data_IF_588040050433
#
_entry.id   IF_588040050433
#
_cell.length_a   1.000
_cell.length_b   1.000
_cell.length_c   1.000
_cell.angle_alpha   90.00
_cell.angle_beta   90.00
_cell.angle_gamma   90.00
#
_symmetry.space_group_name_H-M   'P 1'
#
loop_
_entity.id
_entity.type
_entity.pdbx_description
1 polymer ?
#
# COMPACT_ATOMS: atom_id res chain seq x y z
N UNK A 1 -53.80 3.11 -9.19
CA UNK A 1 -54.24 2.04 -10.16
C UNK A 1 -53.68 1.37 -10.78
N UNK A 2 -52.92 2.22 -12.32
CA UNK A 2 -51.99 1.69 -12.59
C UNK A 2 -50.79 0.99 -12.02
N UNK A 3 -49.84 1.86 -11.44
CA UNK A 3 -49.20 0.92 -10.58
C UNK A 3 -49.36 -0.49 -9.89
N UNK A 4 -50.74 -0.45 -9.60
CA UNK A 4 -50.81 -1.44 -8.44
C UNK A 4 -51.43 -2.12 -9.51
N UNK A 5 -51.95 -1.96 -10.88
CA UNK A 5 -52.17 -2.87 -12.01
C UNK A 5 -50.91 -3.53 -11.89
N UNK A 6 -50.10 -2.51 -12.17
CA UNK A 6 -48.49 -3.25 -13.09
C UNK A 6 -47.69 -4.35 -11.92
N UNK A 7 -48.10 -3.92 -10.76
CA UNK A 7 -47.50 -4.70 -9.68
C UNK A 7 -48.44 -5.94 -9.37
N UNK A 8 -49.49 -6.04 -9.61
CA UNK A 8 -50.29 -7.43 -9.10
C UNK A 8 -49.85 -8.11 -10.52
N UNK A 9 -50.02 -7.46 -12.02
CA UNK A 9 -50.22 -8.55 -13.19
C UNK A 9 -48.90 -8.68 -14.01
N UNK A 10 -47.83 -7.88 -13.47
CA UNK A 10 -46.85 -8.11 -13.85
C UNK A 10 -45.58 -8.51 -13.12
N UNK A 11 -45.17 -8.06 -12.15
CA UNK A 11 -44.06 -8.47 -11.20
C UNK A 11 -44.54 -9.13 -10.01
N UNK A 12 -45.92 -9.34 -10.25
CA UNK A 12 -45.52 -10.73 -9.08
C UNK A 12 -46.41 -12.42 -10.25
N UNK A 13 -46.24 -11.62 -11.43
CA UNK A 13 -45.48 -12.71 -12.16
C UNK A 13 -44.57 -13.67 -12.25
N UNK A 14 -44.80 -15.47 -11.27
CA UNK A 14 -43.36 -15.80 -10.76
C UNK A 14 -42.63 -15.71 -12.37
N UNK A 15 -42.83 -15.97 -13.19
CA UNK A 15 -41.74 -16.13 -14.59
C UNK A 15 -41.39 -14.77 -15.41
N UNK A 16 -42.22 -13.79 -15.29
CA UNK A 16 -41.88 -12.38 -15.67
C UNK A 16 -41.13 -11.83 -14.59
N UNK A 17 -41.18 -12.09 -13.40
CA UNK A 17 -40.38 -11.82 -12.24
C UNK A 17 -38.79 -12.23 -12.34
N UNK A 18 -38.70 -13.67 -12.32
CA UNK A 18 -37.63 -14.15 -12.66
C UNK A 18 -36.29 -13.74 -13.74
N UNK A 19 -37.28 -13.68 -15.14
CA UNK A 19 -36.39 -13.76 -16.16
C UNK A 19 -36.17 -12.09 -16.24
N UNK A 20 -36.80 -11.35 -15.91
CA UNK A 20 -36.78 -9.54 -15.68
C UNK A 20 -35.40 -9.63 -14.72
N UNK A 21 -35.08 -10.11 -13.33
CA UNK A 21 -33.99 -10.53 -12.37
C UNK A 21 -33.28 -10.83 -13.52
N UNK A 22 -33.40 -12.21 -13.89
CA UNK A 22 -31.93 -12.98 -14.23
C UNK A 22 -31.29 -11.95 -15.78
N UNK A 23 -32.43 -11.14 -16.50
CA UNK A 23 -31.85 -10.70 -17.63
C UNK A 23 -31.12 -9.39 -17.08
N UNK A 24 -31.75 -8.85 -16.19
CA UNK A 24 -30.88 -7.50 -15.39
C UNK A 24 -29.61 -8.01 -14.89
N UNK A 25 -29.17 -8.67 -14.06
CA UNK A 25 -27.90 -9.69 -13.93
C UNK A 25 -26.99 -9.65 -14.66
N UNK A 26 -27.96 -10.56 -15.84
CA UNK A 26 -26.70 -10.64 -16.98
C UNK A 26 -26.17 -9.88 -17.87
N UNK A 27 -27.08 -8.40 -18.11
CA UNK A 27 -26.80 -7.62 -18.56
C UNK A 27 -25.24 -6.98 -17.67
N UNK A 28 -25.61 -6.77 -16.30
CA UNK A 28 -24.68 -6.49 -15.06
C UNK A 28 -23.19 -6.80 -15.66
N UNK A 29 -23.49 -8.59 -16.00
CA UNK A 29 -22.18 -9.13 -15.82
C UNK A 29 -21.42 -9.18 -17.10
N UNK A 30 -22.55 -8.84 -18.04
CA UNK A 30 -21.63 -8.72 -19.51
C UNK A 30 -20.98 -7.07 -19.04
N UNK A 31 -21.28 -5.78 -18.85
CA UNK A 31 -21.09 -4.98 -18.27
C UNK A 31 -19.52 -5.23 -17.50
N UNK A 32 -19.55 -6.02 -16.41
CA UNK A 32 -18.01 -6.56 -15.97
C UNK A 32 -16.70 -7.26 -16.92
N UNK A 33 -17.21 -7.35 -17.71
CA UNK A 33 -17.06 -8.38 -19.02
C UNK A 33 -16.40 -7.43 -19.58
N UNK A 34 -16.65 -6.01 -19.72
CA UNK A 34 -16.37 -5.04 -20.52
C UNK A 34 -16.91 -4.91 -21.69
N UNK A 35 -18.73 -5.55 -21.52
CA UNK A 35 -19.28 -5.09 -22.59
C UNK A 35 -20.11 -4.09 -22.88
N UNK A 36 -20.27 -2.97 -23.38
CA UNK A 36 -20.95 -2.02 -23.82
C UNK A 36 -22.40 -2.25 -23.49
N UNK A 37 -23.07 -1.65 -22.34
CA UNK A 37 -24.45 -1.74 -22.16
C UNK A 37 -25.14 -0.86 -21.93
N UNK A 38 -26.68 -0.68 -22.26
CA UNK A 38 -27.46 0.64 -22.01
C UNK A 38 -27.48 0.93 -20.43
N UNK A 39 -26.68 1.44 -19.53
CA UNK A 39 -27.01 1.96 -18.11
C UNK A 39 -27.85 2.55 -17.89
N UNK A 40 -28.36 3.50 -18.85
CA UNK A 40 -29.87 3.98 -18.67
C UNK A 40 -31.12 3.46 -18.28
N UNK A 41 -31.11 2.00 -19.22
CA UNK A 41 -31.85 0.91 -19.44
C UNK A 41 -32.10 0.24 -17.94
N UNK A 42 -31.08 -0.12 -17.16
CA UNK A 42 -30.78 -0.93 -15.66
C UNK A 42 -31.29 0.18 -14.22
N UNK A 43 -30.91 1.47 -14.85
CA UNK A 43 -31.29 2.52 -14.04
C UNK A 43 -33.28 2.84 -13.84
N UNK A 44 -33.60 2.71 -14.89
CA UNK A 44 -34.99 2.94 -15.69
C UNK A 44 -35.90 1.92 -14.86
N UNK A 45 -35.02 0.70 -14.93
CA UNK A 45 -36.06 -0.23 -14.19
C UNK A 45 -35.75 -0.79 -13.04
N UNK A 46 -34.51 -0.22 -12.48
CA UNK A 46 -34.48 -0.22 -11.06
C UNK A 46 -35.41 1.08 -10.64
N UNK A 47 -35.29 1.90 -11.23
CA UNK A 47 -36.42 3.23 -10.66
C UNK A 47 -37.85 3.04 -10.75
N UNK A 48 -38.09 2.16 -11.93
CA UNK A 48 -39.52 1.49 -11.90
C UNK A 48 -39.82 0.65 -10.47
N UNK A 49 -39.32 -0.64 -10.08
CA UNK A 49 -39.22 -0.90 -8.99
C UNK A 49 -39.24 -0.82 -8.00
N UNK A 50 -38.64 0.55 -7.56
CA UNK A 50 -39.15 1.45 -6.41
C UNK A 50 -39.98 2.15 -6.52
N UNK A 51 -40.77 3.25 -7.99
CA UNK A 51 -41.99 3.45 -7.65
C UNK A 51 -43.14 2.84 -7.49
N UNK A 52 -43.27 1.31 -8.29
CA UNK A 52 -44.19 0.20 -7.82
C UNK A 52 -44.28 -0.35 -6.43
N UNK A 53 -43.43 0.31 -5.74
CA UNK A 53 -43.30 0.42 -4.50
C UNK A 53 -43.89 1.18 -3.16
N UNK A 54 -44.91 2.02 -4.71
CA UNK A 54 -45.07 3.45 -3.82
C UNK A 54 -43.59 4.04 -3.17
N UNK A 55 -43.00 4.26 -3.78
CA UNK A 55 -41.90 4.95 -3.59
C UNK A 55 -41.10 4.44 -2.23
N UNK A 56 -41.34 3.15 -2.18
CA UNK A 56 -40.28 2.67 -0.78
C UNK A 56 -39.88 1.39 -1.51
N UNK A 57 -38.36 1.08 -0.87
CA UNK A 57 -37.23 0.08 -2.21
C UNK A 57 -37.72 -1.24 -1.61
N UNK A 58 -39.01 -1.59 -0.82
CA UNK A 58 -39.33 -3.27 -0.34
C UNK A 58 -39.22 -3.94 -1.80
N UNK A 59 -39.68 -3.72 -2.82
CA UNK A 59 -39.87 -4.11 -4.20
C UNK A 59 -38.51 -4.35 -4.49
N UNK A 60 -38.05 -3.38 -4.64
CA UNK A 60 -36.82 -3.16 -5.39
C UNK A 60 -35.33 -4.31 -4.31
N UNK A 61 -35.60 -4.16 -3.37
CA UNK A 61 -34.57 -4.98 -2.36
C UNK A 61 -34.96 -6.46 -2.17
N UNK A 62 -36.03 -6.95 -2.34
CA UNK A 62 -36.63 -8.39 -2.16
C UNK A 62 -36.59 -8.72 -3.89
N UNK A 63 -36.91 -7.95 -4.89
CA UNK A 63 -36.80 -8.57 -6.12
C UNK A 63 -35.39 -8.14 -6.89
N UNK A 64 -34.59 -7.53 -6.51
CA UNK A 64 -33.24 -7.11 -7.53
C UNK A 64 -32.54 -7.47 -6.29
N UNK A 65 -32.15 -6.15 -5.29
CA UNK A 65 -31.03 -5.97 -4.54
C UNK A 65 -30.57 -7.27 -4.17
N UNK A 66 -31.34 -7.96 -3.53
CA UNK A 66 -30.86 -9.03 -2.68
C UNK A 66 -30.41 -10.57 -3.38
N UNK A 67 -30.96 -10.74 -4.99
CA UNK A 67 -30.32 -11.43 -5.99
C UNK A 67 -29.40 -11.05 -6.64
N UNK A 68 -28.96 -9.74 -6.81
CA UNK A 68 -28.24 -9.03 -7.18
C UNK A 68 -26.92 -9.37 -6.08
N UNK A 69 -26.72 -8.92 -4.75
CA UNK A 69 -25.69 -9.09 -4.00
C UNK A 69 -25.47 -10.41 -4.27
N UNK A 70 -26.01 -11.66 -4.17
CA UNK A 70 -25.96 -12.96 -3.74
C UNK A 70 -25.10 -13.42 -4.79
N UNK A 71 -25.65 -12.96 -6.39
CA UNK A 71 -25.02 -13.24 -7.75
C UNK A 71 -23.10 -12.36 -8.04
N UNK A 72 -23.38 -11.08 -7.57
CA UNK A 72 -22.17 -10.53 -7.37
C UNK A 72 -21.77 -11.15 -6.59
N UNK A 73 -21.76 -11.99 -4.80
CA UNK A 73 -20.59 -12.51 -4.40
C UNK A 73 -20.03 -13.93 -4.97
N UNK A 74 -21.15 -14.92 -5.87
CA UNK A 74 -20.27 -15.75 -6.74
C UNK A 74 -19.25 -15.13 -7.86
N UNK A 75 -19.74 -14.08 -8.41
CA UNK A 75 -19.31 -13.25 -9.58
C UNK A 75 -17.82 -12.71 -9.16
N UNK A 76 -17.73 -12.33 -7.94
CA UNK A 76 -16.10 -12.05 -7.18
C UNK A 76 -15.72 -13.40 -6.62
N UNK A 77 -16.35 -14.35 -5.94
CA UNK A 77 -15.49 -15.55 -5.86
C UNK A 77 -14.99 -16.11 -6.62
N UNK A 78 -15.44 -15.84 -8.03
CA UNK A 78 -14.43 -16.21 -9.22
C UNK A 78 -13.54 -15.62 -10.13
N UNK A 79 -13.82 -14.34 -9.76
CA UNK A 79 -13.07 -13.19 -10.25
C UNK A 79 -11.73 -13.26 -9.44
N UNK A 80 -12.07 -13.02 -8.14
CA UNK A 80 -10.51 -12.98 -7.49
C UNK A 80 -9.64 -14.39 -7.71
N UNK A 81 -10.05 -15.72 -7.52
CA UNK A 81 -9.63 -16.53 -7.81
C UNK A 81 -9.04 -16.52 -9.00
N UNK A 82 -9.33 -16.36 -10.41
CA UNK A 82 -8.95 -16.03 -11.28
C UNK A 82 -7.68 -14.84 -11.37
N UNK A 83 -8.26 -13.59 -10.83
CA UNK A 83 -7.17 -12.89 -10.91
C UNK A 83 -5.70 -13.58 -9.97
N UNK A 84 -5.66 -14.28 -9.13
CA UNK A 84 -4.70 -14.49 -7.84
C UNK A 84 -3.95 -15.43 -8.81
N UNK A 85 -4.66 -16.12 -9.73
CA UNK A 85 -3.84 -17.36 -10.64
C UNK A 85 -3.43 -17.01 -11.70
N UNK A 86 -3.77 -15.28 -12.26
CA UNK A 86 -3.11 -14.75 -13.21
C UNK A 86 -2.08 -13.62 -13.11
N UNK A 87 -2.17 -13.10 -11.56
CA UNK A 87 -1.29 -11.65 -11.13
C UNK A 87 -0.67 -12.14 -10.45
N UNK A 88 0.49 -11.37 -10.02
CA UNK A 88 1.36 -10.81 -8.94
C UNK A 88 0.46 -9.99 -8.31
N UNK A 89 0.74 -9.95 -6.74
CA UNK A 89 0.38 -9.42 -5.39
C UNK A 89 -0.11 -8.10 -6.42
N UNK A 90 0.84 -6.89 -6.88
CA UNK A 90 0.63 -5.52 -6.88
C UNK A 90 -0.20 -5.68 -7.99
N UNK A 91 -0.34 -6.78 -9.59
CA UNK A 91 -0.93 -6.56 -10.02
C UNK A 91 -2.41 -6.29 -9.82
N UNK A 92 -2.57 -7.59 -8.88
CA UNK A 92 -3.93 -7.63 -7.79
C UNK A 92 -4.17 -6.82 -7.24
N UNK A 93 -4.02 -6.29 -6.68
CA UNK A 93 -3.96 -4.92 -6.03
C UNK A 93 -4.61 -3.73 -7.01
N UNK A 94 -4.04 -3.87 -7.99
CA UNK A 94 -4.28 -2.53 -8.71
C UNK A 94 -5.69 -2.87 -9.19
N UNK A 95 -5.96 -4.19 -9.69
CA UNK A 95 -7.02 -4.50 -10.27
C UNK A 95 -8.21 -4.37 -9.22
N UNK A 96 -8.48 -4.68 -8.09
CA UNK A 96 -9.13 -4.98 -7.21
C UNK A 96 -9.82 -3.34 -7.24
N UNK A 97 -8.38 -2.62 -6.33
CA UNK A 97 -9.05 -1.03 -7.05
C UNK A 97 -9.83 -0.33 -8.08
N UNK A 98 -9.64 -0.82 -9.44
CA UNK A 98 -9.59 -0.43 -10.30
C UNK A 98 -11.58 -1.62 -10.45
N UNK A 99 -11.47 -2.42 -9.61
CA UNK A 99 -12.91 -3.30 -9.88
C UNK A 99 -14.06 -2.22 -8.74
N UNK A 100 -13.29 -1.88 -7.47
CA UNK A 100 -13.88 -1.53 -6.67
C UNK A 100 -14.63 -0.34 -6.86
N UNK A 101 -13.85 0.52 -8.14
CA UNK A 101 -14.09 2.33 -8.32
C UNK A 101 -15.28 1.67 -9.43
N UNK A 102 -15.05 1.09 -10.61
CA UNK A 102 -16.23 0.53 -11.60
C UNK A 102 -17.42 0.15 -11.07
N UNK A 103 -17.70 -0.14 -9.60
CA UNK A 103 -18.78 -0.71 -9.08
C UNK A 103 -19.54 0.25 -8.34
N UNK A 104 -18.75 1.10 -8.10
CA UNK A 104 -18.86 2.21 -6.94
C UNK A 104 -19.54 3.13 -7.95
N UNK A 105 -19.33 3.39 -8.88
CA UNK A 105 -19.54 4.29 -10.15
C UNK A 105 -20.92 3.92 -10.47
N UNK A 106 -20.73 2.11 -10.66
CA UNK A 106 -22.35 1.69 -11.66
C UNK A 106 -23.70 1.71 -10.55
N UNK A 107 -22.77 1.61 -9.31
CA UNK A 107 -24.07 1.76 -8.43
C UNK A 107 -24.67 2.77 -8.13
N UNK A 108 -23.54 4.02 -8.04
CA UNK A 108 -24.19 5.17 -7.62
C UNK A 108 -25.33 5.86 -9.27
N UNK A 109 -24.96 5.51 -10.24
CA UNK A 109 -25.64 5.80 -11.50
C UNK A 109 -27.01 4.91 -11.74
N UNK A 110 -27.23 3.81 -11.25
CA UNK A 110 -27.70 2.94 -11.45
C UNK A 110 -29.16 2.84 -10.72
N UNK A 111 -28.66 2.47 -9.07
CA UNK A 111 -29.22 1.66 -8.23
C UNK A 111 -29.52 2.86 -7.64
N UNK A 112 -30.28 2.37 -6.17
CA UNK A 112 -30.67 3.14 -4.91
C UNK A 112 -29.44 3.42 -4.45
N UNK A 113 -29.46 4.42 -3.65
CA UNK A 113 -28.58 5.03 -2.71
C UNK A 113 -28.17 4.28 -1.89
N UNK A 114 -28.20 3.21 -0.98
CA UNK A 114 -27.66 2.30 0.25
C UNK A 114 -27.09 1.03 -0.78
N UNK A 115 -27.55 0.92 -2.01
CA UNK A 115 -27.46 -0.23 -2.93
C UNK A 115 -25.44 -0.12 -2.67
N UNK A 116 -24.63 1.11 -3.42
CA UNK A 116 -23.44 1.17 -3.11
C UNK A 116 -22.78 0.33 -1.76
N UNK A 117 -22.96 1.06 -0.78
CA UNK A 117 -22.10 0.65 0.50
C UNK A 117 -22.16 -0.91 0.81
N UNK A 118 -23.59 -1.66 0.08
CA UNK A 118 -23.84 -2.75 -0.05
C UNK A 118 -22.92 -3.83 -0.71
N UNK A 119 -22.95 -3.27 -2.07
CA UNK A 119 -22.01 -4.05 -3.26
C UNK A 119 -20.46 -3.47 -2.88
N UNK A 120 -20.17 -2.57 -2.13
CA UNK A 120 -18.68 -2.92 -1.64
C UNK A 120 -18.27 -3.52 -0.51
N UNK A 121 -19.26 -3.88 0.41
CA UNK A 121 -19.05 -4.51 1.40
C UNK A 121 -19.05 -6.07 0.56
N UNK A 122 -19.52 -6.43 -0.57
CA UNK A 122 -19.43 -7.53 -0.97
C UNK A 122 -18.12 -7.85 -1.37
N UNK A 123 -17.06 -6.83 -1.89
CA UNK A 123 -16.62 -6.94 -2.97
C UNK A 123 -15.03 -6.59 -1.71
N UNK A 124 -15.48 -6.54 -0.54
CA UNK A 124 -14.30 -6.11 0.27
C UNK A 124 -14.24 -7.45 0.86
N UNK A 125 -15.03 -8.15 1.31
CA UNK A 125 -15.34 -9.57 1.37
C UNK A 125 -14.45 -10.39 0.35
N UNK A 126 -15.30 -10.75 -0.22
CA UNK A 126 -14.45 -11.38 -1.24
C UNK A 126 -13.53 -10.99 -2.24
N UNK A 127 -12.84 -9.75 -2.33
CA UNK A 127 -12.06 -9.40 -3.41
C UNK A 127 -10.45 -8.84 -1.68
N UNK A 128 -11.14 -8.80 -0.74
CA UNK A 128 -9.56 -8.18 0.07
C UNK A 128 -9.79 -9.16 0.50
N UNK A 129 -10.85 -9.24 2.01
CA UNK A 129 -10.73 -9.71 3.25
C UNK A 129 -10.19 -10.99 2.92
N UNK A 130 -10.90 -12.09 2.19
CA UNK A 130 -10.77 -13.59 1.89
C UNK A 130 -9.37 -14.13 1.29
N UNK A 131 -8.93 -12.84 1.14
CA UNK A 131 -7.48 -13.36 0.17
C UNK A 131 -6.08 -12.15 0.50
N UNK A 132 -6.34 -11.58 2.07
CA UNK A 132 -5.56 -10.68 2.40
C UNK A 132 -4.08 -11.26 2.99
N UNK A 133 -4.43 -12.30 3.24
CA UNK A 133 -3.06 -13.30 3.94
C UNK A 133 -2.29 -13.70 2.79
N UNK A 134 -3.07 -14.28 1.47
CA UNK A 134 -2.43 -15.06 0.52
C UNK A 134 -1.24 -13.82 -0.23
N UNK A 135 -2.56 -12.92 -0.72
CA UNK A 135 -1.28 -11.40 -1.37
C UNK A 135 -0.73 -11.16 -0.54
N UNK A 136 -0.37 -10.97 0.58
CA UNK A 136 0.51 -10.26 1.68
C UNK A 136 1.70 -11.24 1.26
N UNK A 137 1.61 -12.44 1.53
CA UNK A 137 2.76 -13.80 1.65
C UNK A 137 2.92 -14.38 0.28
N UNK A 138 2.04 -13.44 -0.46
CA UNK A 138 2.46 -13.62 -2.27
C UNK A 138 4.06 -13.83 -2.34
N UNK A 139 4.36 -15.47 -3.25
CA UNK A 139 6.21 -15.59 -3.09
C UNK A 139 6.54 -14.58 -4.13
N UNK A 140 7.45 -13.66 -3.95
CA UNK A 140 8.27 -12.75 -4.93
C UNK A 140 7.35 -11.43 -5.61
N UNK A 141 6.29 -11.52 -4.72
CA UNK A 141 5.37 -10.10 -5.32
C UNK A 141 4.83 -9.76 -3.55
N UNK A 142 4.63 -10.18 -2.62
CA UNK A 142 4.23 -9.62 -1.18
C UNK A 142 4.77 -9.10 -0.56
N UNK A 143 4.13 -8.42 0.54
CA UNK A 143 4.93 -7.26 1.48
C UNK A 143 6.85 -8.00 1.58
N UNK A 144 6.98 -8.32 2.20
CA UNK A 144 8.21 -8.98 2.68
C UNK A 144 9.33 -8.59 1.20
N UNK A 145 8.51 -9.19 -0.19
CA UNK A 145 9.42 -8.77 -1.16
C UNK A 145 9.16 -7.70 -1.47
N UNK A 146 8.11 -6.96 -1.27
CA UNK A 146 8.02 -5.33 -1.75
C UNK A 146 9.00 -4.17 -0.86
N UNK A 147 9.04 -4.78 0.46
CA UNK A 147 10.01 -3.88 1.08
C UNK A 147 11.45 -4.37 0.61
N UNK A 148 12.22 -5.60 0.49
CA UNK A 148 13.65 -5.70 0.23
C UNK A 148 13.98 -5.49 -1.14
N UNK A 149 12.96 -5.27 -2.02
CA UNK A 149 13.12 -4.48 -3.21
C UNK A 149 12.60 -2.97 -3.67
N UNK A 150 12.07 -2.82 -2.39
CA UNK A 150 12.27 -0.84 -2.26
C UNK A 150 11.04 -1.06 -3.55
N UNK A 151 9.74 -1.61 -3.31
CA UNK A 151 8.98 -1.21 -3.75
C UNK A 151 7.55 -0.63 -3.04
N UNK A 152 8.57 0.77 -2.90
CA UNK A 152 7.21 1.62 -1.64
C UNK A 152 6.33 2.03 -2.34
N UNK A 153 6.00 2.22 -3.88
CA UNK A 153 4.74 2.65 -4.23
C UNK A 153 3.51 1.62 -4.27
N UNK A 154 3.81 -0.01 -4.46
CA UNK A 154 3.09 -0.76 -4.67
C UNK A 154 2.79 -1.31 -2.75
N UNK A 155 4.08 -1.00 -2.05
CA UNK A 155 3.70 -1.23 -0.83
C UNK A 155 2.66 -0.30 -0.21
N UNK A 156 2.56 0.79 -0.06
CA UNK A 156 1.82 2.06 0.56
C UNK A 156 0.13 1.93 -0.49
N UNK A 157 0.10 1.35 -1.69
CA UNK A 157 -0.84 1.06 -2.69
C UNK A 157 -1.55 -0.62 -2.02
N UNK A 158 -0.86 -1.40 -1.69
CA UNK A 158 -1.09 -2.98 -0.59
C UNK A 158 -1.75 -2.33 0.45
N UNK A 159 -1.23 -1.44 1.49
CA UNK A 159 -1.51 -0.94 2.74
C UNK A 159 -2.83 -0.20 2.64
N UNK A 160 -3.13 1.00 2.03
CA UNK A 160 -4.35 1.88 1.76
C UNK A 160 -5.62 0.69 1.37
N UNK A 161 -5.19 -0.11 0.21
CA UNK A 161 -6.62 -1.15 -0.04
C UNK A 161 -7.02 -2.43 1.25
N UNK A 162 -5.99 -2.79 1.63
CA UNK A 162 -6.41 -3.27 3.79
C UNK A 162 -7.15 -2.96 4.49
N UNK A 163 -6.60 -1.29 4.52
CA UNK A 163 -7.14 -0.65 5.79
C UNK A 163 -8.74 -0.22 5.43
N UNK A 164 -9.13 -0.60 4.24
CA UNK A 164 -10.70 -0.31 3.61
C UNK A 164 -11.29 -1.81 4.31
N UNK A 165 -10.86 -2.75 4.70
CA UNK A 165 -11.61 -4.08 5.57
C UNK A 165 -11.02 -3.60 7.13
N UNK A 166 -12.17 -3.73 7.82
CA UNK A 166 -11.36 -4.02 9.68
C UNK A 166 -10.27 -5.22 9.43
N UNK A 167 -8.96 -5.12 10.61
CA UNK A 167 -8.07 -5.59 11.10
C UNK A 167 -7.15 -6.45 9.84
N UNK A 168 -7.32 -6.28 8.51
CA UNK A 168 -6.48 -6.36 7.50
C UNK A 168 -5.05 -5.60 7.55
N UNK A 169 -5.14 -4.57 7.70
CA UNK A 169 -3.96 -3.97 7.59
C UNK A 169 -2.94 -4.69 8.90
N UNK A 170 -3.21 -5.46 9.65
CA UNK A 170 -2.59 -6.41 11.07
C UNK A 170 -1.40 -7.28 10.13
N UNK A 171 -2.38 -7.88 9.53
CA UNK A 171 -1.27 -8.74 8.59
C UNK A 171 -0.23 -8.03 7.56
N UNK A 172 -0.23 -6.70 7.22
CA UNK A 172 0.87 -6.19 6.72
C UNK A 172 1.76 -5.90 8.11
N UNK A 173 1.19 -5.07 9.07
CA UNK A 173 2.22 -5.44 10.23
C UNK A 173 2.74 -6.09 10.79
N UNK A 174 2.18 -7.67 10.81
CA UNK A 174 2.75 -8.83 11.03
C UNK A 174 3.92 -9.19 10.18
N UNK A 175 3.82 -8.88 8.39
CA UNK A 175 5.18 -8.83 7.45
C UNK A 175 6.22 -8.06 7.59
N UNK A 176 5.83 -6.36 8.43
CA UNK A 176 6.64 -5.82 8.73
C UNK A 176 7.54 -6.05 9.46
N UNK A 177 6.86 -6.32 10.71
CA UNK A 177 7.31 -6.79 11.98
C UNK A 177 8.50 -8.59 11.70
N UNK A 178 7.56 -9.17 10.99
CA UNK A 178 8.76 -10.30 10.95
C UNK A 178 10.11 -9.88 10.18
N UNK A 179 10.21 -9.25 8.90
CA UNK A 179 11.06 -8.29 8.39
C UNK A 179 12.12 -7.48 8.80
N UNK A 180 11.53 -6.89 9.74
CA UNK A 180 12.35 -6.02 11.11
C UNK A 180 13.14 -7.12 12.03
N UNK A 181 12.35 -8.14 12.40
CA UNK A 181 13.06 -8.99 13.24
C UNK A 181 14.08 -10.06 12.21
N UNK A 182 14.29 -9.81 11.09
CA UNK A 182 15.19 -10.68 10.06
C UNK A 182 16.40 -9.50 10.12
N UNK A 183 16.18 -8.16 9.70
CA UNK A 183 17.20 -7.33 9.68
C UNK A 183 17.90 -6.69 10.94
N UNK A 184 17.00 -6.96 11.95
CA UNK A 184 18.07 -7.10 13.25
C UNK A 184 18.97 -8.40 13.61
N UNK A 185 18.57 -9.43 13.27
CA UNK A 185 19.24 -10.74 13.46
C UNK A 185 20.54 -10.21 12.45
N UNK A 186 20.44 -9.57 11.39
CA UNK A 186 21.74 -9.64 10.58
C UNK A 186 22.41 -8.15 11.07
N UNK A 187 22.02 -7.23 12.22
CA UNK A 187 22.52 -6.28 12.49
C UNK A 187 23.41 -6.86 13.87
N UNK A 188 23.01 -7.82 14.04
CA UNK A 188 23.26 -8.60 15.18
C UNK A 188 24.65 -10.15 15.63
N UNK A 189 24.87 -10.57 14.01
CA UNK A 189 25.53 -11.76 13.85
C UNK A 189 26.71 -11.25 13.40
N UNK A 190 27.47 -11.81 14.35
CA UNK A 190 29.23 -12.07 13.94
C UNK A 190 29.53 -12.63 13.04
N UNK A 191 30.20 -12.52 11.85
CA UNK A 191 30.31 -13.23 10.96
C UNK A 191 32.25 -13.70 11.22
N UNK A 192 32.87 -14.46 10.40
CA UNK A 192 34.25 -14.44 10.95
C UNK A 192 35.34 -13.58 10.17
N UNK A 193 34.45 -12.75 8.69
CA UNK A 193 35.14 -11.81 7.68
C UNK A 193 34.84 -10.57 8.17
N UNK A 194 35.29 -9.76 8.82
CA UNK A 194 35.48 -8.32 9.27
C UNK A 194 35.26 -7.43 8.02
N UNK A 195 35.60 -7.57 6.95
CA UNK A 195 35.48 -6.51 5.69
C UNK A 195 34.30 -6.82 5.32
N UNK A 196 34.06 -8.30 5.43
CA UNK A 196 32.24 -7.83 4.21
C UNK A 196 31.06 -7.98 5.68
N UNK A 197 31.32 -7.67 6.73
CA UNK A 197 31.15 -7.66 8.03
C UNK A 197 30.50 -6.12 8.13
N UNK A 198 31.34 -5.00 7.79
CA UNK A 198 30.72 -3.32 8.31
C UNK A 198 30.14 -2.82 7.01
N UNK A 199 30.11 -3.19 5.42
CA UNK A 199 29.37 -3.06 4.65
C UNK A 199 27.95 -3.79 4.41
N UNK A 200 28.26 -4.82 5.23
CA UNK A 200 26.80 -5.71 5.32
C UNK A 200 25.41 -4.82 6.31
N UNK A 201 26.60 -4.68 7.78
CA UNK A 201 25.98 -3.87 8.67
C UNK A 201 25.51 -2.57 8.23
N UNK A 202 26.39 -1.83 7.37
CA UNK A 202 25.95 -0.40 7.18
C UNK A 202 24.57 -0.65 5.98
N UNK A 203 24.67 -1.66 5.19
CA UNK A 203 23.89 -1.74 3.90
C UNK A 203 22.29 -1.94 4.79
N UNK A 204 22.55 -3.08 6.07
CA UNK A 204 21.00 -3.19 6.86
C UNK A 204 20.71 -2.08 7.69
N UNK A 205 21.08 -1.38 7.96
CA UNK A 205 20.72 -0.20 8.76
C UNK A 205 20.22 0.71 7.77
N UNK A 206 20.43 1.28 6.19
CA UNK A 206 19.99 1.90 5.73
C UNK A 206 18.88 0.78 5.23
N UNK A 207 18.67 -0.39 4.92
CA UNK A 207 17.13 -0.45 4.55
C UNK A 207 16.35 -0.39 5.72
N UNK A 208 16.84 -1.10 7.02
CA UNK A 208 15.50 -0.30 8.27
C UNK A 208 15.39 0.95 8.28
N UNK A 209 16.21 1.77 8.25
CA UNK A 209 16.32 3.15 7.96
C UNK A 209 14.49 3.82 7.00
N UNK A 210 15.18 3.33 5.70
CA UNK A 210 14.28 3.04 4.66
C UNK A 210 12.70 3.00 4.78
N UNK A 211 12.74 1.78 5.59
CA UNK A 211 11.52 0.97 5.98
C UNK A 211 10.89 1.77 7.25
N UNK A 212 11.51 2.45 8.49
CA UNK A 212 10.98 2.95 9.03
C UNK A 212 10.25 4.33 8.33
N UNK A 213 11.33 4.74 7.35
CA UNK A 213 10.58 5.82 7.45
C UNK A 213 9.44 5.83 5.72
N UNK A 214 9.11 4.88 4.89
CA UNK A 214 8.14 4.44 4.75
C UNK A 214 6.75 4.26 5.47
N UNK A 215 7.12 3.63 6.52
CA UNK A 215 6.20 3.20 7.87
C UNK A 215 5.28 4.37 8.32
N UNK A 216 6.47 5.44 8.38
CA UNK A 216 6.40 6.81 9.24
C UNK A 216 5.11 7.64 7.83
N UNK A 217 5.24 7.64 6.29
CA UNK A 217 5.12 8.26 5.66
C UNK A 217 3.25 7.73 5.60
N UNK A 218 3.25 6.43 5.47
CA UNK A 218 2.10 5.81 5.12
C UNK A 218 0.63 5.77 6.66
N UNK A 219 1.57 5.47 7.80
CA UNK A 219 0.60 5.89 9.09
C UNK A 219 0.26 7.28 9.44
N UNK A 220 1.13 8.21 8.61
CA UNK A 220 0.32 9.69 9.20
C UNK A 220 -0.32 10.32 8.39
N UNK A 221 -1.83 10.41 9.21
CA UNK A 221 -1.93 11.94 9.50
C UNK A 221 -1.77 12.40 10.59
N UNK A 222 -0.66 13.12 10.13
CA UNK A 222 -0.35 14.44 11.96
C UNK A 222 0.03 14.08 13.25
N UNK A 223 0.39 12.37 13.62
CA UNK A 223 0.29 11.81 14.28
C UNK A 223 2.07 11.84 14.91
N UNK A 224 2.10 12.89 15.78
CA UNK A 224 3.46 13.07 17.07
C UNK A 224 3.66 11.60 17.78
N UNK A 225 2.59 10.80 18.01
CA UNK A 225 2.76 9.69 19.25
C UNK A 225 3.41 8.48 18.41
N UNK A 226 2.86 8.15 16.97
CA UNK A 226 3.62 7.13 16.23
C UNK A 226 4.64 7.57 15.74
N UNK A 227 5.47 8.92 15.35
CA UNK A 227 6.89 9.59 14.80
C UNK A 227 7.52 9.03 16.28
N UNK A 228 7.01 9.52 17.61
CA UNK A 228 8.29 9.29 18.45
C UNK A 228 8.80 7.57 18.87
N UNK A 229 7.63 6.82 18.59
CA UNK A 229 7.50 5.48 18.90
C UNK A 229 8.73 4.85 17.27
N UNK A 230 8.43 5.53 16.22
CA UNK A 230 9.35 4.91 15.13
C UNK A 230 10.66 5.35 15.36
N UNK A 231 10.85 6.43 15.70
CA UNK A 231 12.26 6.75 16.13
C UNK A 231 13.02 6.25 17.48
N UNK A 232 12.13 6.00 18.64
CA UNK A 232 12.34 5.27 19.51
C UNK A 232 13.09 3.96 19.06
N UNK A 233 12.17 3.49 18.43
CA UNK A 233 12.60 1.94 17.89
C UNK A 233 13.73 2.03 17.23
N UNK A 234 13.92 2.66 16.07
CA UNK A 234 15.07 2.77 15.17
C UNK A 234 16.31 3.34 16.00
N UNK A 235 16.31 3.90 17.13
CA UNK A 235 17.47 4.16 18.09
C UNK A 235 17.57 3.54 18.70
N UNK A 236 16.92 2.57 19.53
CA UNK A 236 17.66 1.01 19.85
C UNK A 236 18.06 -0.20 18.70
N UNK A 237 17.47 0.00 18.11
CA UNK A 237 18.32 -0.71 16.90
C UNK A 237 19.36 -0.53 16.34
N UNK A 238 19.52 0.56 16.18
CA UNK A 238 20.85 1.21 15.74
C UNK A 238 22.28 0.74 16.72
N UNK A 239 21.70 0.68 18.16
CA UNK A 239 22.74 0.84 18.80
C UNK A 239 22.74 -0.82 19.41
N UNK A 240 22.52 -1.77 18.72
CA UNK A 240 21.97 -3.23 18.95
C UNK A 240 23.78 -3.85 18.74
N UNK A 241 24.46 -3.31 18.11
CA UNK A 241 25.82 -3.76 17.83
C UNK A 241 27.22 -3.13 17.93
N UNK A 242 27.55 -3.59 19.11
CA UNK A 242 29.21 -3.59 19.33
C UNK A 242 30.02 -2.33 18.74
N UNK A 243 30.11 -2.53 17.58
CA UNK A 243 30.82 -2.52 16.41
C UNK A 243 30.69 -1.34 15.65
N UNK A 244 29.25 -1.38 15.62
CA UNK A 244 28.44 -0.04 14.79
C UNK A 244 29.43 1.49 14.74
N UNK A 245 30.06 1.82 15.52
CA UNK A 245 30.31 3.07 15.53
C UNK A 245 31.17 2.95 14.66
N UNK A 246 32.56 1.95 14.61
CA UNK A 246 33.83 1.46 13.90
C UNK A 246 33.08 1.19 12.30
N UNK A 247 32.38 0.56 12.28
CA UNK A 247 31.60 -0.21 10.83
C UNK A 247 30.93 0.93 9.96
N UNK A 248 30.23 1.72 10.81
CA UNK A 248 30.06 3.22 9.92
C UNK A 248 31.08 4.44 9.92
N UNK A 249 32.17 4.17 10.66
CA UNK A 249 33.33 5.07 10.20
C UNK A 249 33.92 4.58 8.57
N UNK A 250 34.19 3.31 8.96
CA UNK A 250 35.14 2.72 7.87
C UNK A 250 34.34 2.86 6.58
N UNK A 251 33.20 2.46 6.50
CA UNK A 251 32.56 3.35 5.40
C UNK A 251 32.45 4.51 4.86
N UNK A 252 32.59 5.53 5.86
CA UNK A 252 32.59 7.08 5.72
C UNK A 252 33.76 7.08 5.19
N UNK A 253 35.02 6.72 6.04
CA UNK A 253 36.32 6.96 5.39
C UNK A 253 36.79 6.16 4.08
N UNK A 254 35.94 5.25 3.79
CA UNK A 254 36.57 4.32 2.67
C UNK A 254 36.08 5.21 1.53
N UNK A 255 34.76 6.49 1.42
CA UNK A 255 34.15 7.16 0.55
C UNK A 255 35.05 8.45 0.49
N UNK A 256 35.07 8.86 1.70
CA UNK A 256 36.42 10.22 1.79
C UNK A 256 37.35 10.17 0.93
N UNK A 257 38.66 9.05 1.11
CA UNK A 257 39.49 8.82 0.83
C UNK A 257 39.33 8.60 -0.63
N UNK A 258 38.61 8.45 -1.38
CA UNK A 258 38.28 8.87 -2.77
C UNK A 258 38.21 10.10 -3.22
N UNK A 259 38.06 10.62 -2.30
CA UNK A 259 38.09 12.23 -2.44
C UNK A 259 36.36 12.38 -3.25
N UNK A 260 35.47 13.24 -2.55
CA UNK A 260 34.06 13.53 -2.73
C UNK A 260 34.15 13.78 -4.66
N UNK A 261 34.86 14.63 -5.16
CA UNK A 261 34.89 14.74 -6.49
C UNK A 261 34.81 13.25 -7.61
N UNK A 262 35.41 12.52 -6.77
CA UNK A 262 35.21 11.26 -7.65
C UNK A 262 33.92 10.26 -7.52
N UNK A 263 33.18 10.90 -6.47
CA UNK A 263 31.95 10.04 -6.21
C UNK A 263 30.98 10.01 -7.05
N UNK A 264 30.50 8.93 -7.53
CA UNK A 264 28.71 8.86 -8.48
C UNK A 264 28.12 9.41 -7.59
N UNK A 265 26.47 9.49 -8.25
CA UNK A 265 25.79 10.06 -7.40
C UNK A 265 25.16 8.50 -6.59
N UNK A 266 25.66 7.57 -6.51
CA UNK A 266 25.45 6.29 -5.82
C UNK A 266 26.22 6.57 -4.69
N UNK A 267 27.17 6.18 -4.80
CA UNK A 267 28.36 6.65 -3.78
C UNK A 267 27.67 8.05 -2.63
N UNK A 268 27.57 9.29 -3.23
CA UNK A 268 27.13 10.15 -2.92
C UNK A 268 25.93 10.25 -1.53
N UNK A 269 24.74 9.25 -2.38
CA UNK A 269 23.48 9.08 -1.64
C UNK A 269 23.95 7.94 -0.60
N UNK A 270 24.85 7.11 -0.53
CA UNK A 270 25.39 5.95 -0.02
C UNK A 270 26.33 7.10 1.79
N UNK A 271 27.60 8.33 1.05
CA UNK A 271 28.05 8.52 2.09
C UNK A 271 26.56 9.37 2.63
N UNK A 272 26.00 10.09 2.58
CA UNK A 272 24.50 11.07 2.81
C UNK A 272 23.71 10.27 3.86
N UNK A 273 23.56 9.05 3.62
CA UNK A 273 22.43 7.87 4.32
C UNK A 273 23.55 8.13 5.34
N UNK A 274 24.94 7.91 5.50
CA UNK A 274 25.49 7.20 6.24
C UNK A 274 25.68 8.42 7.75
N UNK A 275 25.47 9.54 6.79
CA UNK A 275 25.91 10.59 7.90
C UNK A 275 24.38 11.41 8.58
N UNK A 276 23.31 11.25 8.12
CA UNK A 276 22.55 10.85 8.74
C UNK A 276 22.49 9.91 9.55
N UNK A 277 22.80 9.03 9.78
CA UNK A 277 23.08 7.45 10.72
C UNK A 277 23.09 8.23 11.96
N UNK A 278 24.77 9.21 11.58
CA UNK A 278 25.15 9.74 13.18
C UNK A 278 24.69 10.07 14.18
N UNK A 279 23.30 10.74 13.70
CA UNK A 279 22.35 11.13 14.46
C UNK A 279 21.97 10.54 15.44
N UNK A 280 21.81 9.20 15.46
CA UNK A 280 21.23 8.17 16.05
C UNK A 280 21.86 7.25 17.03
N UNK A 281 23.16 7.69 17.01
CA UNK A 281 23.93 6.87 17.44
C UNK A 281 24.48 7.28 19.04
N UNK A 282 24.38 6.00 19.87
CA UNK A 282 24.81 6.69 21.49
C UNK A 282 25.86 7.67 21.56
N UNK A 283 27.02 7.21 21.02
CA UNK A 283 28.50 7.90 21.25
C UNK A 283 29.00 9.35 20.55
N UNK A 284 28.06 10.15 20.53
CA UNK A 284 28.23 11.12 19.91
C UNK A 284 29.76 11.90 19.65
N UNK A 285 30.08 12.09 20.95
CA UNK A 285 31.30 12.63 21.40
C UNK A 285 32.31 11.31 20.25
N UNK A 286 32.53 11.00 20.21
CA UNK A 286 33.23 10.03 19.25
C UNK A 286 33.16 10.09 17.47
N UNK A 287 31.95 10.79 17.38
CA UNK A 287 31.53 11.51 15.84
C UNK A 287 32.08 12.88 15.82
N UNK A 288 32.25 13.18 16.82
CA UNK A 288 32.60 14.76 16.54
C UNK A 288 33.29 15.42 15.48
N UNK A 289 34.56 14.49 15.32
CA UNK A 289 35.31 15.62 14.38
C UNK A 289 35.54 14.61 13.03
N UNK A 290 34.50 13.69 12.78
CA UNK A 290 33.80 13.27 11.74
C UNK A 290 33.00 13.61 11.34
N UNK A 291 32.18 14.40 12.05
CA UNK A 291 30.90 15.36 12.12
C UNK A 291 31.47 16.71 11.39
N UNK A 292 32.83 17.21 12.05
CA UNK A 292 33.03 18.49 11.34
C UNK A 292 33.49 18.64 10.72
N UNK A 293 34.51 17.35 10.21
CA UNK A 293 34.90 17.24 8.70
C UNK A 293 34.33 16.71 7.73
N UNK A 294 33.17 16.20 7.72
CA UNK A 294 32.30 16.10 7.01
C UNK A 294 31.29 17.29 6.68
N UNK A 295 30.96 18.16 7.43
CA UNK A 295 30.04 19.34 7.36
C UNK A 295 30.99 20.31 6.75
N UNK A 296 32.23 20.19 7.06
CA UNK A 296 33.33 21.19 6.15
C UNK A 296 34.06 20.80 4.94
N UNK A 297 33.32 19.30 4.54
CA UNK A 297 33.42 19.04 3.37
C UNK A 297 31.86 19.41 2.85
N UNK A 298 31.08 19.05 3.57
CA UNK A 298 29.75 19.68 2.58
C UNK A 298 29.55 21.11 2.39
N UNK A 299 30.05 22.09 3.12
CA UNK A 299 30.26 23.86 2.87
C UNK A 299 31.23 23.76 2.03
N UNK A 300 31.85 22.89 1.51
CA UNK A 300 33.14 22.95 0.06
C UNK A 300 32.02 22.87 -0.83
N UNK A 301 31.43 21.23 -0.66
CA UNK A 301 30.74 20.81 -2.01
C UNK A 301 29.39 22.02 -2.27
N UNK A 302 29.10 22.49 -1.52
CA UNK A 302 28.24 23.19 -1.58
C UNK A 302 28.67 24.91 -2.03
N UNK A 303 29.87 25.26 -1.39
CA UNK A 303 30.10 26.47 -2.11
C UNK A 303 30.85 26.51 -3.72
N UNK A 304 30.85 25.00 -4.63
CA UNK A 304 30.90 24.90 -5.76
C UNK A 304 29.66 24.98 -6.45
N UNK A 305 28.39 25.16 -5.73
CA UNK A 305 27.36 25.03 -6.05
C UNK A 305 26.60 25.19 -7.59
N UNK A 306 27.31 25.49 -8.64
CA UNK A 306 27.12 25.75 -10.14
C UNK A 306 27.12 24.44 -10.81
N UNK A 307 27.63 22.88 -9.94
CA UNK A 307 27.64 21.93 -10.95
C UNK A 307 26.51 20.70 -10.44
N UNK A 308 25.95 21.00 -9.47
CA UNK A 308 25.10 19.11 -8.82
C UNK A 308 23.91 19.75 -7.84
N UNK A 309 22.94 19.65 -8.78
CA UNK A 309 21.51 19.98 -8.95
C UNK A 309 21.09 19.29 -8.17
N UNK A 310 21.28 17.32 -8.12
CA UNK A 310 21.32 16.76 -7.41
C UNK A 310 21.58 16.52 -5.77
N UNK A 311 22.24 17.45 -5.65
CA UNK A 311 23.00 17.34 -4.08
C UNK A 311 21.83 18.51 -3.19
N UNK A 312 21.41 19.97 -4.41
CA UNK A 312 20.37 20.41 -3.82
C UNK A 312 19.27 19.59 -3.17
N UNK A 313 18.57 19.20 -4.63
CA UNK A 313 17.43 18.67 -4.16
C UNK A 313 17.58 17.35 -3.07
N UNK A 314 18.42 16.24 -2.61
CA UNK A 314 19.08 15.85 -2.05
C UNK A 314 18.19 16.27 -0.46
N UNK A 315 19.38 17.02 -0.12
CA UNK A 315 19.32 17.87 1.14
C UNK A 315 17.63 18.41 1.52
N UNK A 316 17.38 19.08 0.33
CA UNK A 316 16.03 19.84 0.65
C UNK A 316 15.10 18.99 0.82
N UNK A 317 15.33 17.61 0.52
CA UNK A 317 14.13 16.49 0.45
C UNK A 317 14.27 15.97 1.65
N UNK A 318 15.80 15.41 2.33
CA UNK A 318 15.77 14.47 3.11
C UNK A 318 16.49 14.95 4.38
N UNK A 319 17.15 15.92 3.95
CA UNK A 319 18.38 16.65 5.57
C UNK A 319 17.79 18.01 5.88
N UNK A 320 16.39 18.07 6.05
CA UNK A 320 15.90 19.13 6.53
C UNK A 320 16.05 19.13 8.19
N UNK A 321 17.02 19.65 8.28
CA UNK A 321 17.82 20.23 9.76
C UNK A 321 16.94 21.21 10.02
N UNK A 322 15.58 21.26 10.33
CA UNK A 322 15.02 22.44 11.74
C UNK A 322 15.70 21.83 12.85
#
# INVERSE_FOLDING_TARGET
MGLTLFHTNILQDSMIQKRLMEALIEVIDNERCGEIIDKTLVKDICKMLISVGNDSRHIYAEFFETPFLQHSTEFYQRESEKLLAENNASDYIRKVFARIHEESERAIYCFDKSTENRIIQVMEEELIRNHAKKVAEMENSGVVYMLKSKKWDDFTMMYKLFQRVPDCHLIIDDCVNEYIQEQRKGLTSENRDEEINHIRFVQNLFELKDVFEIIHKILLGDNQSVEQRIKFNFNNDINLNQHRTEYLLLVIENKLKKGVKSLDNEELVVLFKAMILLDYFKEKDFFEQYYQDFKGMLQKMMDNINENQFINNYVQVNLSID
#
